data_IF_195241259783
#
_entry.id   IF_195241259783
#
_cell.length_a   1.000
_cell.length_b   1.000
_cell.length_c   1.000
_cell.angle_alpha   90.00
_cell.angle_beta   90.00
_cell.angle_gamma   90.00
#
_symmetry.space_group_name_H-M   'P 1'
#
loop_
_entity.id
_entity.type
_entity.pdbx_description
1 polymer ?
#
# COMPACT_ATOMS: atom_id res chain seq x y z
N UNK A 1 44.03 21.91 -63.74
CA UNK A 1 42.89 21.12 -62.43
C UNK A 1 41.62 21.54 -63.12
N UNK A 2 40.86 20.58 -63.55
CA UNK A 2 39.39 20.97 -64.37
C UNK A 2 38.64 21.69 -63.68
N UNK A 3 38.49 22.78 -64.17
CA UNK A 3 37.20 23.35 -62.87
C UNK A 3 35.74 23.17 -62.99
N UNK A 4 35.34 21.60 -63.91
CA UNK A 4 34.29 20.89 -64.29
C UNK A 4 34.41 20.07 -62.63
N UNK A 5 35.84 19.23 -62.60
CA UNK A 5 35.82 18.75 -61.45
C UNK A 5 35.93 18.84 -60.07
N UNK A 6 36.06 20.24 -59.73
CA UNK A 6 35.99 21.13 -58.99
C UNK A 6 34.54 21.64 -58.55
N UNK A 7 33.69 21.58 -59.72
CA UNK A 7 31.69 21.94 -59.25
C UNK A 7 31.57 20.62 -58.85
N UNK A 8 31.84 19.65 -59.50
CA UNK A 8 31.20 18.41 -59.32
C UNK A 8 31.77 17.85 -57.88
N UNK A 9 32.65 18.17 -57.64
CA UNK A 9 33.42 17.52 -56.20
C UNK A 9 32.58 18.58 -55.40
N UNK A 10 31.97 19.71 -55.10
CA UNK A 10 31.19 20.51 -54.40
C UNK A 10 30.29 20.38 -54.29
N UNK A 11 29.64 19.96 -55.59
CA UNK A 11 28.08 19.24 -55.09
C UNK A 11 28.19 17.66 -55.07
N UNK A 12 28.89 17.15 -54.96
CA UNK A 12 28.59 15.52 -54.35
C UNK A 12 29.07 15.99 -52.58
N UNK A 13 29.82 16.71 -52.25
CA UNK A 13 29.90 17.05 -50.84
C UNK A 13 28.44 17.74 -50.48
N UNK A 14 27.73 18.83 -51.24
CA UNK A 14 26.54 19.58 -50.87
C UNK A 14 25.47 18.19 -50.67
N UNK A 15 25.32 17.20 -51.39
CA UNK A 15 24.35 16.32 -51.83
C UNK A 15 24.75 15.29 -50.20
N UNK A 16 25.96 14.73 -50.04
CA UNK A 16 26.67 14.30 -48.65
C UNK A 16 25.86 15.27 -47.46
N UNK A 17 25.87 16.40 -47.06
CA UNK A 17 25.40 17.27 -46.07
C UNK A 17 24.57 16.95 -46.39
N UNK A 18 23.47 17.24 -46.88
CA UNK A 18 22.05 16.91 -47.23
C UNK A 18 21.56 15.80 -46.96
N UNK A 19 22.22 14.88 -47.46
CA UNK A 19 21.22 13.90 -47.00
C UNK A 19 21.85 12.99 -45.37
N UNK A 20 23.39 13.65 -44.89
CA UNK A 20 23.26 13.39 -43.69
C UNK A 20 22.96 14.10 -42.58
N UNK A 21 22.01 15.46 -42.79
CA UNK A 21 21.92 16.55 -42.27
C UNK A 21 20.33 16.14 -41.19
N UNK A 22 19.50 15.17 -41.56
CA UNK A 22 18.48 14.40 -40.95
C UNK A 22 18.92 13.41 -39.72
N UNK A 23 20.13 13.24 -39.82
CA UNK A 23 20.58 11.96 -39.07
C UNK A 23 21.49 13.17 -37.82
N UNK A 24 21.80 14.29 -38.51
CA UNK A 24 22.57 15.38 -37.39
C UNK A 24 21.37 15.65 -36.30
N UNK A 25 19.85 16.22 -37.45
CA UNK A 25 18.88 16.64 -36.88
C UNK A 25 18.01 15.74 -36.23
N UNK A 26 17.78 14.76 -35.94
CA UNK A 26 17.38 13.77 -34.82
C UNK A 26 18.18 13.78 -33.39
N UNK A 27 17.90 15.07 -33.07
CA UNK A 27 17.38 15.52 -31.91
C UNK A 27 16.49 14.57 -31.64
N UNK A 28 17.01 12.96 -30.85
CA UNK A 28 15.73 12.06 -29.94
C UNK A 28 15.42 13.32 -29.35
N UNK A 29 13.88 13.69 -29.53
CA UNK A 29 13.35 14.32 -29.00
C UNK A 29 11.93 13.10 -28.33
N UNK A 30 12.87 11.98 -28.27
CA UNK A 30 12.65 11.30 -27.03
C UNK A 30 13.01 12.28 -25.54
N UNK A 31 12.35 13.41 -25.20
CA UNK A 31 11.12 13.93 -24.52
C UNK A 31 10.87 12.51 -24.29
N UNK A 32 11.51 11.96 -23.19
CA UNK A 32 11.11 10.67 -21.96
C UNK A 32 9.38 11.79 -21.20
N UNK A 33 8.62 11.17 -22.68
CA UNK A 33 7.37 11.05 -21.68
C UNK A 33 7.62 9.82 -20.76
N UNK A 34 8.11 10.33 -19.75
CA UNK A 34 7.67 8.78 -18.40
C UNK A 34 6.03 9.08 -18.84
N UNK A 35 6.21 7.85 -20.32
CA UNK A 35 4.88 7.26 -19.88
C UNK A 35 4.81 6.42 -18.38
N UNK A 36 4.06 7.26 -17.71
CA UNK A 36 4.01 6.99 -16.16
C UNK A 36 3.38 5.76 -16.70
N UNK A 37 3.52 4.60 -17.02
CA UNK A 37 3.19 2.96 -17.25
C UNK A 37 1.72 3.52 -15.82
N UNK A 38 0.47 3.99 -15.97
CA UNK A 38 -0.43 3.74 -14.92
C UNK A 38 -0.94 2.38 -15.20
N UNK A 39 -0.40 1.52 -14.18
CA UNK A 39 -0.38 0.04 -13.99
C UNK A 39 -1.87 0.00 -13.94
N UNK A 40 -2.28 -0.25 -15.06
CA UNK A 40 -4.11 -0.75 -15.31
C UNK A 40 -4.40 -2.23 -14.32
N UNK A 41 -5.47 -1.80 -13.62
CA UNK A 41 -6.19 -2.78 -12.48
C UNK A 41 -6.31 -4.10 -13.52
N UNK A 42 -5.75 -5.47 -13.44
CA UNK A 42 -6.33 -6.46 -13.88
C UNK A 42 -8.02 -6.76 -13.60
N UNK A 43 -8.52 -6.56 -12.16
CA UNK A 43 -9.58 -6.50 -12.14
C UNK A 43 -10.00 -5.33 -10.87
N UNK A 44 -11.06 -4.50 -11.29
CA UNK A 44 -11.94 -3.63 -10.29
C UNK A 44 -13.24 -4.43 -9.56
N UNK A 45 -13.58 -4.19 -8.83
CA UNK A 45 -14.75 -4.61 -7.59
C UNK A 45 -15.23 -3.49 -7.31
N UNK A 46 -16.33 -2.59 -7.25
CA UNK A 46 -17.19 -2.03 -6.59
C UNK A 46 -17.72 -2.54 -5.60
N UNK A 47 -17.99 -1.62 -3.76
CA UNK A 47 -19.14 -2.36 -3.13
C UNK A 47 -18.64 -4.04 -3.14
N UNK A 48 -17.10 -4.12 -2.69
CA UNK A 48 -16.24 -5.51 -1.97
C UNK A 48 -17.18 -5.37 -1.12
N UNK A 49 -17.50 -6.52 -0.62
CA UNK A 49 -18.10 -8.12 0.11
C UNK A 49 -17.54 -9.33 0.34
N UNK A 50 -16.00 -9.04 0.58
CA UNK A 50 -15.49 -10.98 0.50
C UNK A 50 -15.67 -11.54 1.98
N UNK A 51 -15.38 -12.56 2.08
CA UNK A 51 -15.42 -13.66 3.49
C UNK A 51 -14.10 -14.75 2.53
N UNK A 52 -13.48 -14.66 3.33
CA UNK A 52 -12.30 -15.73 3.17
C UNK A 52 -12.15 -17.14 4.67
N UNK A 53 -12.26 -18.12 4.01
CA UNK A 53 -11.78 -19.23 5.33
C UNK A 53 -10.80 -19.71 5.60
N UNK A 54 -10.34 -20.47 6.58
CA UNK A 54 -9.27 -20.54 6.71
C UNK A 54 -9.04 -22.82 6.02
N UNK A 55 -8.11 -23.01 6.45
CA UNK A 55 -8.07 -24.48 6.20
C UNK A 55 -9.21 -25.48 6.78
N UNK A 56 -9.67 -25.48 7.73
CA UNK A 56 -10.53 -25.67 8.76
C UNK A 56 -12.19 -25.45 8.36
N UNK A 57 -11.93 -24.20 7.40
CA UNK A 57 -13.26 -24.18 6.82
C UNK A 57 -14.57 -23.08 7.41
N UNK A 58 -13.21 -22.36 9.02
CA UNK A 58 -13.99 -21.93 9.69
C UNK A 58 -13.54 -20.14 8.81
N UNK A 59 -14.15 -19.05 8.98
CA UNK A 59 -14.13 -17.66 8.62
C UNK A 59 -12.86 -17.28 9.33
N UNK A 60 -12.00 -17.20 8.10
CA UNK A 60 -10.82 -16.29 9.08
C UNK A 60 -10.59 -14.38 8.49
N UNK A 61 -11.04 -14.35 7.78
CA UNK A 61 -11.47 -12.78 7.90
C UNK A 61 -12.49 -12.94 6.56
N UNK A 62 -13.27 -10.92 6.73
CA UNK A 62 -13.65 -10.20 6.27
C UNK A 62 -13.38 -9.37 5.85
N UNK A 63 -13.62 -8.54 4.45
CA UNK A 63 -13.51 -7.51 3.91
C UNK A 63 -14.34 -6.89 3.15
N UNK A 64 -14.74 -5.61 3.26
CA UNK A 64 -15.12 -4.42 2.98
C UNK A 64 -14.78 -3.16 2.44
N UNK A 65 -15.00 -2.88 1.27
CA UNK A 65 -14.36 -1.80 0.65
C UNK A 65 -15.12 -1.26 -0.53
N UNK A 66 -15.11 0.19 -0.73
CA UNK A 66 -15.52 0.96 -1.38
C UNK A 66 -15.37 0.40 -3.02
N UNK A 67 -13.85 0.06 -2.93
CA UNK A 67 -13.55 -0.06 -4.14
C UNK A 67 -12.20 -1.00 -3.79
N UNK A 68 -11.85 -2.03 -4.76
CA UNK A 68 -10.90 -2.86 -4.82
C UNK A 68 -10.51 -3.17 -6.30
N UNK A 69 -9.07 -2.98 -6.58
CA UNK A 69 -8.19 -2.57 -8.07
C UNK A 69 -7.25 -3.90 -7.52
N UNK A 70 -7.41 -5.00 -8.33
CA UNK A 70 -5.94 -6.02 -7.86
C UNK A 70 -5.34 -5.89 -9.82
N UNK A 71 -4.00 -5.52 -9.35
CA UNK A 71 -2.82 -5.85 -10.26
C UNK A 71 -2.11 -7.18 -10.28
N UNK A 72 -2.61 -8.17 -10.89
CA UNK A 72 -1.99 -9.21 -10.46
C UNK A 72 -0.16 -9.92 -11.08
N UNK A 73 -0.12 -9.05 -11.98
CA UNK A 73 1.12 -8.95 -11.99
C UNK A 73 2.01 -7.82 -11.60
N UNK A 74 1.68 -7.13 -10.31
CA UNK A 74 2.11 -6.32 -9.47
C UNK A 74 2.29 -7.03 -8.44
N UNK A 75 1.70 -8.42 -8.26
CA UNK A 75 1.16 -9.19 -7.00
C UNK A 75 0.23 -8.56 -5.47
N UNK A 76 -0.28 -7.70 -5.68
CA UNK A 76 -1.47 -7.06 -5.02
C UNK A 76 -2.44 -6.72 -5.19
N UNK A 77 -3.07 -6.21 -4.09
CA UNK A 77 -4.65 -5.53 -4.33
C UNK A 77 -4.68 -4.36 -3.34
N UNK A 78 -5.35 -2.95 -4.22
CA UNK A 78 -5.46 -2.04 -3.38
C UNK A 78 -6.48 -1.81 -3.27
N UNK A 79 -6.97 -1.33 -1.98
CA UNK A 79 -8.37 -1.01 -1.43
C UNK A 79 -8.48 0.49 -0.91
N UNK A 80 -10.02 0.55 -1.26
CA UNK A 80 -10.64 2.47 -1.37
C UNK A 80 -11.44 1.95 0.12
N UNK A 81 -10.97 2.54 1.29
CA UNK A 81 -11.65 3.27 2.43
C UNK A 81 -11.90 1.16 2.84
N UNK A 82 -11.15 0.70 3.33
CA UNK A 82 -11.58 -0.93 3.35
C UNK A 82 -11.94 -1.16 5.19
N UNK A 83 -12.97 -2.46 5.32
CA UNK A 83 -12.76 -2.94 6.71
C UNK A 83 -12.60 -3.89 6.65
N UNK A 84 -11.17 -4.62 6.98
CA UNK A 84 -11.10 -5.25 7.20
C UNK A 84 -11.10 -6.29 8.56
N UNK A 85 -12.69 -7.19 8.82
CA UNK A 85 -12.66 -8.32 10.10
C UNK A 85 -11.72 -9.34 10.45
N UNK A 86 -11.05 -9.42 10.82
CA UNK A 86 -10.02 -11.02 11.59
C UNK A 86 -10.75 -11.54 12.50
N UNK A 87 -10.79 -12.64 12.49
CA UNK A 87 -11.37 -14.09 13.05
C UNK A 87 -9.81 -14.89 13.87
N UNK A 88 -9.92 -14.86 15.03
CA UNK A 88 -9.48 -15.90 15.80
C UNK A 88 -10.47 -16.55 16.88
N UNK A 89 -10.23 -17.36 17.59
CA UNK A 89 -10.83 -18.17 18.65
C UNK A 89 -11.08 -17.66 19.78
N UNK A 90 -10.74 -16.05 20.05
CA UNK A 90 -10.58 -15.58 21.42
C UNK A 90 -11.31 -14.18 20.90
N UNK A 91 -10.42 -13.38 19.72
CA UNK A 91 -10.52 -12.59 19.57
C UNK A 91 -11.30 -12.05 18.02
N UNK A 92 -11.63 -10.99 17.52
CA UNK A 92 -11.99 -9.96 16.87
C UNK A 92 -11.87 -8.95 16.34
N UNK A 93 -11.27 -8.69 15.45
CA UNK A 93 -10.42 -6.99 15.20
C UNK A 93 -10.79 -7.06 14.11
N UNK A 94 -11.56 -5.42 14.24
CA UNK A 94 -11.90 -4.57 12.75
C UNK A 94 -11.51 -3.61 12.81
N UNK A 95 -10.58 -3.52 11.31
CA UNK A 95 -9.74 -2.70 11.28
C UNK A 95 -9.48 -2.00 9.73
N UNK A 96 -10.17 -0.49 10.45
CA UNK A 96 -10.23 0.35 8.75
C UNK A 96 -9.21 1.22 8.61
N UNK A 97 -9.22 1.83 7.18
CA UNK A 97 -8.27 3.13 6.77
C UNK A 97 -9.27 3.73 5.93
N UNK A 98 -8.47 4.69 5.32
CA UNK A 98 -8.40 5.57 4.18
C UNK A 98 -8.35 4.73 2.92
N UNK A 99 -7.45 4.01 2.75
CA UNK A 99 -6.41 2.76 1.85
C UNK A 99 -5.93 2.04 2.75
N UNK A 100 -6.11 0.75 1.52
CA UNK A 100 -4.77 -0.30 1.74
C UNK A 100 -4.95 -1.63 0.73
N UNK A 101 -3.08 -1.61 1.20
CA UNK A 101 -2.79 -2.50 0.09
C UNK A 101 -2.23 -4.25 0.95
N UNK A 102 -2.57 -5.07 0.14
CA UNK A 102 -2.40 -6.35 0.26
C UNK A 102 -1.48 -6.65 -0.67
N UNK A 103 -0.57 -7.03 0.07
CA UNK A 103 0.72 -7.95 -0.49
C UNK A 103 0.86 -9.60 -0.50
N UNK A 104 0.96 -10.48 -2.03
CA UNK A 104 0.76 -11.83 -1.67
C UNK A 104 -0.42 -12.77 -0.87
N UNK A 105 -1.65 -12.22 -0.54
CA UNK A 105 -2.29 -12.39 0.22
C UNK A 105 -2.01 -12.85 1.68
N UNK A 106 -1.14 -11.82 2.22
CA UNK A 106 -0.34 -11.88 3.70
C UNK A 106 0.23 -10.34 4.32
N UNK A 107 -0.22 -9.55 3.52
CA UNK A 107 1.27 -9.06 4.12
C UNK A 107 0.00 -7.51 3.66
N UNK A 108 -0.82 -6.88 5.08
CA UNK A 108 -1.59 -5.71 4.38
C UNK A 108 -0.86 -4.45 5.22
N UNK A 109 -1.04 -3.61 4.44
CA UNK A 109 -0.17 -1.99 4.66
C UNK A 109 -1.63 -1.08 4.63
N UNK A 110 -1.98 -0.57 5.86
CA UNK A 110 -2.94 0.58 5.92
C UNK A 110 -2.51 1.59 5.67
N UNK A 111 -2.87 2.70 5.46
CA UNK A 111 -2.69 4.17 5.37
C UNK A 111 -4.26 4.84 5.50
N UNK A 112 -3.66 5.90 6.22
CA UNK A 112 -5.04 7.02 6.60
C UNK A 112 -5.65 6.69 7.48
N UNK A 113 -5.85 7.40 8.72
CA UNK A 113 -6.95 7.00 9.67
C UNK A 113 -7.06 5.99 10.45
N UNK A 114 -5.95 5.05 10.43
CA UNK A 114 -5.68 3.44 10.56
C UNK A 114 -6.47 3.38 11.96
N UNK A 115 -7.94 2.86 12.31
CA UNK A 115 -8.27 2.44 13.22
C UNK A 115 -8.78 0.74 13.21
N UNK A 116 -7.56 0.25 14.21
CA UNK A 116 -8.26 -1.04 15.04
C UNK A 116 -9.05 -1.52 15.87
N UNK A 117 -10.11 -1.52 16.37
CA UNK A 117 -10.96 -2.24 17.53
C UNK A 117 -11.21 -3.62 17.78
N UNK A 118 -11.23 -3.93 18.52
CA UNK A 118 -11.52 -5.28 19.42
C UNK A 118 -12.63 -5.31 19.73
N UNK A 119 -13.04 -6.19 18.99
CA UNK A 119 -15.06 -6.25 19.26
C UNK A 119 -15.34 -7.32 20.62
N UNK A 120 -14.26 -7.53 21.43
CA UNK A 120 -15.03 -8.40 22.59
C UNK A 120 -15.03 -7.27 23.38
N UNK A 121 -15.90 -7.73 23.94
CA UNK A 121 -16.46 -7.35 25.06
C UNK A 121 -15.68 -7.19 26.32
N UNK A 122 -15.51 -6.16 26.89
CA UNK A 122 -14.55 -6.03 28.57
C UNK A 122 -13.45 -6.22 27.93
N UNK A 123 -12.70 -5.90 26.69
CA UNK A 123 -11.26 -6.23 26.55
C UNK A 123 -10.17 -5.38 27.33
N UNK A 124 -9.47 -5.64 27.72
CA UNK A 124 -8.09 -4.32 28.53
C UNK A 124 -8.01 -3.29 27.32
N UNK A 125 -7.58 -3.61 25.71
CA UNK A 125 -8.28 -2.12 24.73
C UNK A 125 -8.70 -2.76 23.92
N UNK A 126 -9.71 -1.46 23.51
CA UNK A 126 -10.54 -0.98 23.00
C UNK A 126 -10.07 -0.55 21.41
N UNK A 127 -9.18 0.42 21.25
CA UNK A 127 -9.05 0.89 20.32
C UNK A 127 -7.12 0.76 20.06
N UNK A 128 -6.55 1.05 18.78
CA UNK A 128 -5.57 1.18 18.50
C UNK A 128 -5.62 2.58 17.01
N UNK A 129 -5.21 3.23 17.53
CA UNK A 129 -5.05 4.31 16.05
C UNK A 129 -3.87 4.66 15.70
N UNK A 130 -3.44 4.64 14.42
CA UNK A 130 -2.24 5.42 14.09
C UNK A 130 -2.52 6.08 12.12
N UNK A 131 -1.41 6.39 11.57
CA UNK A 131 -1.88 7.18 10.28
C UNK A 131 -0.97 5.62 9.57
N UNK A 132 -0.73 4.62 10.00
CA UNK A 132 0.14 3.91 9.04
C UNK A 132 0.08 2.37 9.87
N UNK A 133 -0.14 1.42 9.54
CA UNK A 133 -0.65 -0.08 10.58
C UNK A 133 -0.06 -1.18 8.98
N UNK A 134 0.93 -1.82 9.20
CA UNK A 134 1.40 -3.12 8.84
C UNK A 134 0.81 -4.41 9.56
N UNK A 135 -0.22 -5.29 8.71
CA UNK A 135 -0.60 -6.88 9.62
C UNK A 135 -0.33 -7.78 8.82
N UNK A 136 -0.15 -8.75 9.64
CA UNK A 136 0.40 -9.62 9.09
C UNK A 136 -1.13 -10.61 8.96
N UNK A 137 -1.84 -11.03 7.62
CA UNK A 137 -3.17 -11.28 8.36
C UNK A 137 -3.52 -12.88 8.61
N UNK A 138 -2.00 -13.80 8.47
CA UNK A 138 -1.77 -14.84 8.44
C UNK A 138 -1.19 -15.30 9.67
N UNK A 139 -0.36 -14.42 10.67
CA UNK A 139 0.34 -14.84 11.88
C UNK A 139 -0.30 -13.78 12.79
N UNK A 140 -1.71 -13.34 12.62
CA UNK A 140 -2.60 -11.69 13.27
C UNK A 140 -1.81 -10.95 13.71
N UNK A 141 -0.46 -10.45 13.46
CA UNK A 141 0.77 -9.66 13.91
C UNK A 141 0.18 -7.61 13.37
N UNK A 142 0.65 -6.85 14.08
CA UNK A 142 0.56 -5.70 13.74
C UNK A 142 1.83 -5.28 14.15
N UNK A 143 2.03 -4.23 13.40
CA UNK A 143 3.53 -3.17 13.67
C UNK A 143 2.98 -1.49 13.14
N UNK A 144 3.69 -0.83 13.31
CA UNK A 144 3.31 0.61 13.17
C UNK A 144 5.41 1.23 13.57
N UNK A 145 5.43 1.73 12.52
CA UNK A 145 6.68 2.85 13.23
C UNK A 145 6.66 4.24 13.62
N UNK A 146 4.65 4.60 13.45
CA UNK A 146 4.49 5.63 13.35
C UNK A 146 3.84 6.25 14.60
N UNK A 147 3.64 6.99 15.31
CA UNK A 147 2.96 7.70 16.48
C UNK A 147 1.80 7.25 16.46
N UNK A 148 1.29 6.22 17.87
CA UNK A 148 0.14 5.74 18.09
C UNK A 148 -0.57 5.86 19.20
N UNK A 149 -1.93 5.89 19.41
CA UNK A 149 -2.95 6.06 20.40
C UNK A 149 -3.68 4.51 20.94
N UNK A 150 -3.20 3.77 21.89
CA UNK A 150 -3.94 2.71 22.35
C UNK A 150 -5.02 3.25 23.50
N UNK A 151 -6.15 3.01 23.23
CA UNK A 151 -7.10 3.54 24.30
C UNK A 151 -7.80 2.00 24.89
N UNK A 152 -8.21 1.95 25.97
CA UNK A 152 -9.12 0.91 26.50
C UNK A 152 -10.42 2.00 27.62
N UNK A 153 -11.09 0.85 28.68
CA UNK A 153 -12.29 1.28 28.83
C UNK A 153 -11.55 2.61 30.06
N UNK A 154 -10.83 2.35 30.61
CA UNK A 154 -9.79 2.97 32.09
C UNK A 154 -8.41 3.36 31.24
N UNK A 155 -8.00 3.37 30.29
CA UNK A 155 -6.68 3.41 29.71
C UNK A 155 -6.47 4.24 28.74
N UNK A 156 -5.49 5.09 28.59
CA UNK A 156 -5.00 6.13 27.09
C UNK A 156 -3.27 5.58 27.61
N UNK A 157 -2.94 4.91 25.89
CA UNK A 157 -1.48 5.16 26.17
C UNK A 157 -1.09 5.92 25.08
N UNK A 158 -0.02 6.66 24.70
CA UNK A 158 0.11 7.50 23.88
C UNK A 158 2.15 7.11 23.51
N UNK A 159 2.32 6.78 22.11
CA UNK A 159 4.07 6.23 21.73
C UNK A 159 4.40 6.34 20.45
N UNK A 160 5.44 5.91 19.87
CA UNK A 160 6.05 5.99 18.75
C UNK A 160 6.44 4.58 18.36
N UNK A 161 6.07 3.87 17.50
CA UNK A 161 6.12 2.49 17.33
C UNK A 161 5.55 1.49 18.29
N UNK A 162 4.87 0.60 17.34
CA UNK A 162 3.65 -0.29 17.78
C UNK A 162 4.32 -1.81 17.14
N UNK A 163 4.52 -2.85 18.12
CA UNK A 163 4.69 -4.31 17.67
C UNK A 163 3.29 -4.75 18.46
N UNK A 164 2.44 -5.65 18.02
CA UNK A 164 1.30 -6.07 18.73
C UNK A 164 0.88 -7.68 18.15
N UNK A 165 0.71 -8.67 18.93
CA UNK A 165 0.31 -9.69 18.65
C UNK A 165 -1.09 -9.93 18.60
N UNK A 166 -2.13 -10.25 17.87
CA UNK A 166 -3.52 -10.23 18.07
C UNK A 166 -3.72 -11.15 18.66
N UNK A 167 -3.04 -12.62 18.55
CA UNK A 167 -3.88 -13.94 19.08
C UNK A 167 -3.53 -13.89 20.73
N UNK A 168 -2.18 -13.36 21.37
CA UNK A 168 -2.15 -13.36 22.87
C UNK A 168 -2.26 -11.86 23.54
N UNK A 169 -2.70 -11.17 22.42
CA UNK A 169 -3.01 -9.64 23.00
C UNK A 169 -1.90 -8.85 23.65
N UNK A 170 -0.82 -9.45 23.33
CA UNK A 170 0.89 -8.65 23.74
C UNK A 170 1.03 -7.42 22.63
N UNK A 171 0.46 -6.54 23.58
CA UNK A 171 1.10 -5.41 22.94
C UNK A 171 2.13 -4.30 23.27
N UNK A 172 3.39 -4.34 22.68
CA UNK A 172 4.19 -3.52 22.95
C UNK A 172 4.57 -2.18 22.03
N UNK A 173 4.89 -1.21 22.77
CA UNK A 173 5.45 0.34 22.23
C UNK A 173 6.71 0.37 21.93
N UNK A 174 7.34 0.68 21.27
CA UNK A 174 8.91 0.85 20.90
C UNK A 174 9.42 2.31 22.05
N UNK A 175 9.08 3.14 22.25
CA UNK A 175 9.15 4.29 22.20
C UNK A 175 7.41 4.89 23.02
N UNK A 176 7.56 4.67 24.27
CA UNK A 176 6.45 4.94 25.24
C UNK A 176 6.34 6.22 25.41
N UNK A 177 5.34 6.70 25.45
CA UNK A 177 5.48 8.69 25.81
C UNK A 177 4.61 9.16 27.07
N UNK A 178 3.27 8.33 26.92
CA UNK A 178 2.61 9.19 28.25
C UNK A 178 1.67 7.74 28.64
N UNK A 179 1.15 7.32 29.60
CA UNK A 179 0.05 6.79 30.24
C UNK A 179 -0.71 7.33 30.97
N UNK A 180 -2.16 7.78 30.68
CA UNK A 180 -2.95 7.56 31.69
C UNK A 180 -4.03 6.75 31.52
N UNK A 181 -4.53 6.96 33.23
CA UNK A 181 -5.12 5.69 33.66
C UNK A 181 -6.98 6.71 34.25
N UNK A 182 -7.46 6.52 34.01
CA UNK A 182 -9.17 7.21 34.24
C UNK A 182 -9.79 6.41 35.70
N UNK A 183 -9.95 6.51 36.63
CA UNK A 183 -10.84 6.14 37.52
C UNK A 183 -12.12 6.69 37.26
N UNK A 184 -12.35 5.39 37.60
CA UNK A 184 -14.53 5.76 37.52
C UNK A 184 -14.80 6.46 38.67
#
# INVERSE_FOLDING_TARGET
>A
MNVARIILSVLFIGCMVWLWYPYFTKVDITASEETQVIAKPDYTAIELKQTAYNEQGKVSHKVTAVKMELYQQLGFTFFEKPIFTLYNEQQTWRISADEATLYDDRQLVLEGNVTAQNLVDNAMIDTITAQTINVDIKLLTMQSQQPVVITGPNLKITGKGLEADLKTEVIKLINHTRTLYYDQ
#
